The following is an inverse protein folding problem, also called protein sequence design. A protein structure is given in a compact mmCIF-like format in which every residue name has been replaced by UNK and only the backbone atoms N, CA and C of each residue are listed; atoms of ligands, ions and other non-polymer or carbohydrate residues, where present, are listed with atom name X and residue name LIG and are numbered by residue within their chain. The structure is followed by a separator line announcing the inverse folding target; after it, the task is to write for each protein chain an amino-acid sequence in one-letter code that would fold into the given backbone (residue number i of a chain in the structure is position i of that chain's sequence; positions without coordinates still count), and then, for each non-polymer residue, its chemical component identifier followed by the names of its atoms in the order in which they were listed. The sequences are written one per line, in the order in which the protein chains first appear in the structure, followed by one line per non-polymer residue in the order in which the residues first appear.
data_IF_389876441937
#
_entry.id   IF_389876441937
#
_cell.length_a   1.000
_cell.length_b   1.000
_cell.length_c   1.000
_cell.angle_alpha   90.00
_cell.angle_beta   90.00
_cell.angle_gamma   90.00
#
_symmetry.space_group_name_H-M   'P 1'
#
loop_
_entity.id
_entity.type
_entity.pdbx_description
1 polymer ?
#
# COMPACT_ATOMS: atom_id res chain seq x y z
N UNK A 1 11.04 19.19 9.18
CA UNK A 1 10.47 20.07 8.07
C UNK A 1 9.48 19.27 6.68
N UNK A 2 8.51 19.44 6.70
CA UNK A 2 7.73 18.55 5.55
C UNK A 2 7.68 19.74 4.33
N UNK A 3 8.11 18.88 3.27
CA UNK A 3 9.01 19.79 1.82
C UNK A 3 7.46 19.97 1.07
N UNK A 4 6.74 21.25 1.56
CA UNK A 4 5.68 21.94 0.62
C UNK A 4 6.51 23.24 -0.43
N UNK A 5 6.00 22.37 -1.08
CA UNK A 5 6.11 23.62 -2.49
C UNK A 5 4.95 23.82 -3.17
N UNK A 6 4.52 25.04 -3.08
CA UNK A 6 3.76 25.99 -3.57
C UNK A 6 4.53 26.19 -5.28
N UNK A 7 2.95 25.66 -6.00
CA UNK A 7 3.14 25.83 -7.46
C UNK A 7 1.84 26.47 -7.65
N UNK A 8 2.70 27.81 -8.89
CA UNK A 8 1.13 28.77 -9.32
C UNK A 8 0.17 28.52 -9.82
N UNK A 9 -0.81 27.45 -8.97
CA UNK A 9 -2.69 27.26 -9.27
C UNK A 9 -3.08 26.86 -8.35
N UNK A 10 -3.22 27.56 -7.03
CA UNK A 10 -4.24 27.11 -6.15
C UNK A 10 -4.95 25.94 -5.58
N UNK A 11 -3.86 24.67 -5.74
CA UNK A 11 -3.86 23.81 -5.44
C UNK A 11 -2.64 23.15 -4.46
N UNK A 12 -2.57 22.90 -3.52
CA UNK A 12 -1.46 22.07 -2.72
C UNK A 12 -1.48 20.60 -3.45
N UNK A 13 -1.11 20.70 -4.54
CA UNK A 13 -0.75 18.99 -4.93
C UNK A 13 -0.10 18.48 -4.12
N UNK A 14 -0.16 17.98 -3.06
CA UNK A 14 0.98 16.76 -2.13
C UNK A 14 1.31 15.98 -3.30
N UNK A 15 2.76 16.15 -2.96
CA UNK A 15 3.38 15.38 -4.38
C UNK A 15 3.64 13.81 -4.20
N UNK A 16 2.64 13.44 -3.16
CA UNK A 16 2.11 11.87 -2.67
C UNK A 16 0.37 11.40 -2.56
N UNK A 17 0.03 12.54 -3.23
CA UNK A 17 -1.54 11.94 -3.70
C UNK A 17 -1.12 11.05 -3.91
N UNK A 18 -2.50 9.60 -3.77
CA UNK A 18 -2.88 8.28 -4.47
C UNK A 18 -2.47 8.23 -5.83
N UNK A 19 -2.95 8.97 -6.53
CA UNK A 19 -3.22 9.52 -7.73
C UNK A 19 -2.08 10.07 -8.35
N UNK A 20 -0.56 10.09 -7.79
CA UNK A 20 0.77 10.46 -8.69
C UNK A 20 1.42 9.59 -7.52
N UNK A 21 1.61 9.02 -6.42
CA UNK A 21 2.42 7.50 -5.69
C UNK A 21 2.32 6.69 -6.40
N UNK A 22 0.68 6.07 -7.27
CA UNK A 22 0.96 4.97 -7.26
C UNK A 22 1.67 4.99 -9.41
N UNK A 23 1.69 5.78 -9.98
CA UNK A 23 2.23 5.77 -10.82
C UNK A 23 3.63 6.38 -10.70
N UNK A 24 4.54 6.47 -9.53
CA UNK A 24 5.21 6.87 -9.76
C UNK A 24 6.35 5.69 -8.81
N UNK A 25 5.56 4.82 -8.12
CA UNK A 25 6.10 3.22 -7.88
C UNK A 25 6.30 2.88 -8.57
N UNK A 26 5.07 2.02 -9.98
CA UNK A 26 5.90 1.58 -11.04
C UNK A 26 6.60 2.20 -11.88
N UNK A 27 6.72 3.60 -11.98
CA UNK A 27 7.97 4.13 -12.69
C UNK A 27 9.50 3.86 -11.69
N UNK A 28 9.32 4.07 -10.67
CA UNK A 28 10.45 3.77 -10.02
C UNK A 28 10.91 2.41 -10.12
N UNK A 29 10.12 1.49 -10.41
CA UNK A 29 10.36 -0.63 -10.42
C UNK A 29 10.92 -0.28 -11.49
N UNK A 30 10.21 0.31 -12.84
CA UNK A 30 10.31 -0.23 -14.18
C UNK A 30 11.91 0.58 -14.63
N UNK A 31 12.28 1.33 -14.17
CA UNK A 31 13.51 2.38 -14.05
C UNK A 31 14.71 1.98 -13.19
N UNK A 32 14.46 1.15 -12.35
CA UNK A 32 15.32 0.48 -11.28
C UNK A 32 15.84 1.96 -10.20
N UNK A 33 14.71 2.90 -9.88
CA UNK A 33 15.18 3.68 -9.33
C UNK A 33 14.84 3.53 -7.69
N UNK A 34 15.56 3.02 -7.22
CA UNK A 34 15.73 2.40 -5.41
C UNK A 34 15.21 3.24 -4.74
N UNK A 35 15.90 4.61 -4.62
CA UNK A 35 15.88 5.48 -3.72
C UNK A 35 14.06 5.96 -3.47
N UNK A 36 13.82 6.07 -4.68
CA UNK A 36 12.41 6.72 -5.10
C UNK A 36 11.60 5.57 -4.56
N UNK A 37 11.84 4.32 -4.97
CA UNK A 37 10.60 3.53 -4.84
C UNK A 37 10.59 3.01 -3.07
N UNK A 38 11.71 3.16 -2.46
CA UNK A 38 11.39 3.13 -0.58
C UNK A 38 10.76 4.51 -0.34
N UNK A 39 11.25 5.31 -1.35
CA UNK A 39 10.77 6.82 -0.59
C UNK A 39 8.90 6.80 -0.71
N UNK A 40 8.29 6.28 -1.97
CA UNK A 40 7.24 6.28 -2.39
C UNK A 40 6.51 5.32 -1.75
N UNK A 41 6.97 3.86 -1.05
CA UNK A 41 6.52 3.22 -0.54
C UNK A 41 6.55 3.38 1.12
N UNK A 42 7.77 4.36 1.44
CA UNK A 42 7.33 4.31 3.09
C UNK A 42 6.37 5.46 3.50
N UNK A 43 6.03 6.66 1.98
CA UNK A 43 4.60 7.48 2.00
C UNK A 43 3.28 6.95 1.86
N UNK A 44 3.21 5.37 1.17
CA UNK A 44 1.90 4.93 1.17
C UNK A 44 1.93 4.24 2.02
N UNK A 45 2.72 3.60 2.78
CA UNK A 45 2.36 3.15 4.20
C UNK A 45 1.93 4.15 5.30
N UNK A 46 3.00 4.98 5.30
CA UNK A 46 2.65 6.14 6.56
C UNK A 46 1.53 7.17 6.75
N UNK A 47 1.09 7.91 5.28
CA UNK A 47 0.41 8.43 5.01
C UNK A 47 -0.98 8.29 4.35
N UNK A 48 -1.07 6.89 3.35
CA UNK A 48 -1.84 6.87 2.65
C UNK A 48 -2.78 5.66 3.09
N UNK A 49 -2.24 4.70 3.45
CA UNK A 49 -2.67 3.56 3.72
C UNK A 49 -4.00 3.70 4.76
N UNK A 50 -5.07 2.84 4.02
CA UNK A 50 -6.12 3.27 4.68
C UNK A 50 -7.34 2.76 4.35
N UNK A 51 -8.23 2.05 4.87
CA UNK A 51 -9.73 1.11 4.23
C UNK A 51 -9.64 1.24 3.05
N UNK A 52 -10.16 2.80 2.71
CA UNK A 52 -10.34 3.23 1.10
C UNK A 52 -9.59 2.55 0.10
N UNK A 53 -8.20 2.86 0.41
CA UNK A 53 -7.45 2.55 -0.59
C UNK A 53 -6.75 1.49 -0.68
N UNK A 54 -6.60 0.92 0.87
CA UNK A 54 -5.72 -0.32 0.77
C UNK A 54 -5.74 -1.24 -0.37
N UNK A 55 -7.13 -1.53 -1.25
CA UNK A 55 -6.66 -2.73 -2.12
C UNK A 55 -6.26 -1.96 -3.41
N UNK A 56 -6.47 -0.73 -3.26
CA UNK A 56 -5.51 -0.08 -4.55
C UNK A 56 -3.80 -0.07 -4.57
N UNK A 57 -3.38 0.39 -3.26
CA UNK A 57 -2.41 0.25 -2.72
C UNK A 57 -1.55 -1.20 -3.03
N UNK A 58 -2.55 -2.37 -2.69
CA UNK A 58 -1.83 -3.29 -2.75
C UNK A 58 -1.64 -3.76 -3.87
N UNK A 59 -2.38 -3.79 -4.95
CA UNK A 59 -2.64 -4.15 -6.58
C UNK A 59 -1.62 -3.48 -6.95
N UNK A 60 -0.98 -2.23 -6.90
CA UNK A 60 0.26 -1.74 -7.35
C UNK A 60 1.62 -2.10 -7.06
N UNK A 61 1.50 -2.36 -5.42
CA UNK A 61 2.41 -3.34 -4.74
C UNK A 61 3.03 -4.87 -5.33
N UNK A 62 1.75 -5.27 -5.95
CA UNK A 62 1.94 -6.63 -6.71
C UNK A 62 2.43 -6.06 -7.87
N UNK A 63 1.97 -5.35 -8.89
CA UNK A 63 2.57 -4.90 -10.48
C UNK A 63 3.81 -4.35 -10.14
N UNK A 64 4.68 -3.35 -8.82
CA UNK A 64 5.57 -2.51 -8.42
C UNK A 64 6.84 -3.36 -7.93
N UNK A 65 6.27 -4.98 -8.01
CA UNK A 65 7.55 -5.54 -6.96
C UNK A 65 7.84 -5.44 -5.57
N UNK A 66 6.79 -4.81 -4.88
CA UNK A 66 6.89 -4.26 -3.50
C UNK A 66 6.79 -5.31 -2.53
N UNK A 67 7.59 -6.06 -2.09
CA UNK A 67 7.45 -7.18 -1.42
C UNK A 67 6.90 -6.64 0.56
N UNK A 68 7.78 -5.85 0.68
CA UNK A 68 7.31 -4.59 2.08
C UNK A 68 5.75 -4.03 1.80
N UNK A 69 5.62 -3.07 0.89
CA UNK A 69 4.20 -2.81 0.78
C UNK A 69 3.49 -3.83 0.87
N UNK A 70 2.98 -4.96 -0.25
CA UNK A 70 2.34 -5.60 -0.59
C UNK A 70 1.58 -6.69 0.79
N UNK A 71 3.56 -6.67 2.21
CA UNK A 71 2.74 -6.97 3.32
C UNK A 71 1.94 -6.18 3.95
N UNK A 72 2.39 -4.78 4.26
CA UNK A 72 1.54 -3.66 5.09
C UNK A 72 0.56 -3.70 4.55
N UNK A 73 -0.44 -3.78 3.23
CA UNK A 73 -1.58 -3.40 2.75
C UNK A 73 -1.90 -5.06 3.17
N UNK A 74 -1.61 -5.69 3.54
CA UNK A 74 -1.66 -7.32 3.71
C UNK A 74 -2.61 -7.32 5.04
N UNK A 75 -1.84 -6.71 5.40
CA UNK A 75 -2.23 -6.69 7.33
C UNK A 75 -2.87 -5.99 7.58
N UNK A 76 -2.65 -4.82 7.44
CA UNK A 76 -3.93 -3.61 6.97
C UNK A 76 -5.45 -4.25 7.04
N UNK A 77 -5.61 -5.18 5.73
CA UNK A 77 -6.74 -6.11 5.06
C UNK A 77 -6.96 -6.89 6.74
N UNK A 78 -6.17 -7.24 6.94
CA UNK A 78 -6.29 -8.45 7.67
C UNK A 78 -7.10 -7.19 9.23
N UNK A 79 -6.29 -6.64 9.37
CA UNK A 79 -7.23 -5.83 10.90
C UNK A 79 -8.17 -5.40 10.36
N UNK A 80 -9.00 -4.42 9.56
CA UNK A 80 -9.84 -4.34 8.95
C UNK A 80 -10.72 -5.10 8.80
N UNK A 81 -10.82 -6.52 8.60
CA UNK A 81 -11.63 -7.34 8.25
C UNK A 81 -11.70 -7.90 9.68
N UNK A 82 -10.64 -8.30 11.05
CA UNK A 82 -10.79 -8.53 12.35
C UNK A 82 -11.93 -7.67 12.82
N UNK A 83 -11.68 -6.04 12.80
CA UNK A 83 -12.49 -5.09 13.38
C UNK A 83 -14.09 -5.17 12.92
N UNK A 84 -13.99 -5.59 11.23
CA UNK A 84 -15.30 -5.42 10.87
C UNK A 84 -15.50 -4.34 10.05
N UNK A 85 -14.85 -3.50 9.43
CA UNK A 85 -14.04 -2.20 9.00
C UNK A 85 -14.88 -2.63 7.62
N UNK A 86 -15.46 -2.17 6.96
CA UNK A 86 -15.48 -1.75 5.67
C UNK A 86 -14.50 -1.55 4.57
N UNK A 87 -14.02 -2.36 4.06
CA UNK A 87 -12.82 -1.93 2.70
C UNK A 87 -13.33 -1.96 1.28
N UNK A 88 -12.85 -0.77 0.64
CA UNK A 88 -13.63 -0.20 -0.27
C UNK A 88 -12.84 -1.03 -1.80
N UNK A 89 -13.63 -1.60 -2.63
CA UNK A 89 -13.24 -2.41 -3.36
C UNK A 89 -12.45 -3.75 -3.28
N UNK A 90 -12.92 -4.36 -2.43
CA UNK A 90 -12.14 -5.78 -1.81
C UNK A 90 -12.58 -7.05 -2.83
N UNK A 91 -14.18 -6.70 -3.64
CA UNK A 91 -14.43 -7.37 -4.30
C UNK A 91 -13.64 -7.96 -5.95
N UNK A 92 -12.44 -6.52 -5.67
CA UNK A 92 -11.31 -6.49 -6.97
C UNK A 92 -10.48 -7.78 -6.85
N UNK A 93 -10.22 -8.11 -5.45
CA UNK A 93 -9.06 -8.91 -4.90
C UNK A 93 -9.49 -10.25 -5.86
N UNK A 94 -8.50 -11.02 -5.91
CA UNK A 94 -8.62 -12.08 -6.68
C UNK A 94 -8.91 -13.25 -5.65
N UNK A 95 -9.99 -14.21 -6.17
CA UNK A 95 -10.81 -15.26 -4.97
C UNK A 95 -9.57 -16.32 -4.41
N UNK A 96 -8.62 -16.89 -4.91
CA UNK A 96 -7.62 -17.27 -4.15
C UNK A 96 -7.15 -16.30 -3.23
N UNK A 97 -6.39 -15.32 -3.29
CA UNK A 97 -6.36 -14.58 -2.56
C UNK A 97 -6.72 -13.95 -1.51
N UNK A 98 -8.46 -13.71 -1.66
CA UNK A 98 -9.11 -13.39 -1.15
C UNK A 98 -9.71 -14.48 0.02
N UNK A 99 -9.25 -15.35 -0.04
CA UNK A 99 -9.71 -16.78 0.33
C UNK A 99 -8.48 -17.03 1.48
N UNK A 100 -7.27 -16.86 0.92
CA UNK A 100 -6.39 -17.27 2.01
C UNK A 100 -6.38 -15.37 2.99
N UNK A 101 -6.69 -14.77 2.57
CA UNK A 101 -6.93 -13.52 3.37
C UNK A 101 -8.08 -13.99 4.55
N UNK A 102 -8.79 -14.25 4.11
CA UNK A 102 -10.14 -15.00 5.29
C UNK A 102 -9.81 -16.54 5.98
N UNK A 103 -8.93 -16.89 5.45
CA UNK A 103 -8.40 -18.02 6.43
C UNK A 103 -7.71 -17.81 7.40
N UNK A 104 -6.46 -17.09 7.34
CA UNK A 104 -6.01 -16.09 7.87
C UNK A 104 -5.90 -15.08 9.44
N UNK A 105 -7.76 -14.76 8.43
CA UNK A 105 -7.99 -13.78 9.15
C UNK A 105 -8.78 -14.14 10.30
N UNK A 106 -8.87 -15.50 10.44
CA UNK A 106 -9.97 -16.90 11.33
C UNK A 106 -8.66 -17.44 12.15
N UNK A 107 -8.07 -17.70 11.51
CA UNK A 107 -6.83 -18.47 12.08
C UNK A 107 -6.01 -18.07 12.77
N UNK A 108 -5.59 -16.60 13.29
CA UNK A 108 -4.76 -15.74 14.29
C UNK A 108 -4.19 -15.18 13.57
N UNK A 109 -3.19 -16.38 12.30
CA UNK A 109 -1.69 -15.90 11.68
C UNK A 109 -1.06 -14.61 11.17
N UNK A 110 -0.24 -13.89 10.65
CA UNK A 110 -0.09 -13.41 10.32
C UNK A 110 0.54 -13.42 9.04
N UNK A 111 0.09 -12.72 7.80
CA UNK A 111 0.34 -13.40 6.51
C UNK A 111 1.62 -13.31 6.48
N UNK A 112 3.33 -12.60 6.81
CA UNK A 112 4.37 -12.62 6.56
C UNK A 112 4.99 -12.92 7.56
N UNK A 113 6.52 -13.41 7.59
CA UNK A 113 7.16 -14.07 8.37
C UNK A 113 7.93 -12.71 9.00
N UNK A 114 7.98 -12.48 10.61
CA UNK A 114 8.35 -10.91 11.07
C UNK A 114 9.58 -10.41 10.99
N UNK A 115 10.77 -11.22 10.06
CA UNK A 115 11.86 -10.78 9.89
C UNK A 115 11.93 -9.84 8.79
N UNK A 116 11.33 -8.83 7.92
CA UNK A 116 11.65 -7.83 6.59
C UNK A 116 12.09 -6.44 7.45
N UNK A 117 11.07 -6.19 8.64
CA UNK A 117 10.98 -4.80 8.96
C UNK A 117 12.07 -4.43 9.92
N UNK A 118 13.41 -4.97 9.58
CA UNK A 118 14.23 -4.63 10.09
C UNK A 118 16.14 -3.75 9.57
N UNK A 119 15.64 -3.29 7.80
CA UNK A 119 16.86 -3.19 7.55
C UNK A 119 16.47 -2.13 6.52
#
# INVERSE_FOLDING_TARGET
KKNEYCYDQGGTYRYYDLTIALPLLQFAEKYDMKDLKKDVETHLIKESLSPENVVEILNASIISNSPILRRCCSDALLIFMRQGIHVEKRNVLDEEFSKELLDKAYSGECLFDEKICEE
#
